data_IF_866038361214
#
_entry.id   IF_866038361214
#
_cell.length_a   1.000
_cell.length_b   1.000
_cell.length_c   1.000
_cell.angle_alpha   90.00
_cell.angle_beta   90.00
_cell.angle_gamma   90.00
#
_symmetry.space_group_name_H-M   'P 1'
#
loop_
_entity.id
_entity.type
_entity.pdbx_description
1 polymer ?
#
# COMPACT_ATOMS: atom_id res chain seq x y z
N UNK A 1 -21.60 9.64 12.82
CA UNK A 1 -21.74 8.72 11.51
C UNK A 1 -22.07 9.12 10.71
N UNK A 2 -22.00 10.40 9.98
CA UNK A 2 -21.93 10.56 8.16
C UNK A 2 -20.55 10.48 8.17
N UNK A 3 -19.40 11.03 8.91
CA UNK A 3 -17.59 11.21 8.24
C UNK A 3 -17.11 9.72 9.28
N UNK A 4 -17.66 8.90 9.30
CA UNK A 4 -17.39 7.53 9.20
C UNK A 4 -17.60 6.71 8.30
N UNK A 5 -18.53 7.52 7.54
CA UNK A 5 -18.73 6.15 6.05
C UNK A 5 -18.69 6.68 5.17
N UNK A 6 -17.97 7.99 5.02
CA UNK A 6 -17.02 8.89 3.76
C UNK A 6 -15.84 8.36 4.30
N UNK A 7 -15.18 7.96 5.14
CA UNK A 7 -13.51 7.47 5.63
C UNK A 7 -13.73 5.87 5.13
N UNK A 8 -14.58 5.64 5.43
CA UNK A 8 -14.70 3.66 5.26
C UNK A 8 -14.94 3.52 3.35
N UNK A 9 -15.53 4.58 2.95
CA UNK A 9 -15.85 4.87 1.36
C UNK A 9 -14.27 4.65 0.78
N UNK A 10 -13.77 6.21 1.25
CA UNK A 10 -12.62 6.66 1.11
C UNK A 10 -11.87 5.40 1.06
N UNK A 11 -11.47 4.73 2.25
CA UNK A 11 -10.64 3.54 2.42
C UNK A 11 -10.74 2.48 1.18
N UNK A 12 -12.09 2.31 0.89
CA UNK A 12 -12.58 1.22 -0.11
C UNK A 12 -12.20 1.74 -1.44
N UNK A 13 -12.17 2.65 -1.48
CA UNK A 13 -12.47 3.29 -3.36
C UNK A 13 -10.31 3.14 -3.09
N UNK A 14 -9.91 3.97 -2.27
CA UNK A 14 -8.60 3.76 -2.79
C UNK A 14 -7.56 2.72 -2.61
N UNK A 15 -7.80 2.11 -1.30
CA UNK A 15 -7.66 0.41 -1.57
C UNK A 15 -7.71 -0.68 -2.43
N UNK A 16 -9.08 0.25 -3.36
CA UNK A 16 -9.06 -1.17 -4.14
C UNK A 16 -8.36 -0.22 -5.47
N UNK A 17 -8.02 0.82 -5.57
CA UNK A 17 -7.15 1.23 -6.69
C UNK A 17 -6.04 0.36 -6.61
N UNK A 18 -5.38 0.31 -5.20
CA UNK A 18 -4.21 -0.55 -4.97
C UNK A 18 -4.29 -1.82 -5.07
N UNK A 19 -5.51 -2.65 -5.16
CA UNK A 19 -5.87 -4.21 -5.66
C UNK A 19 -5.90 -4.42 -7.26
N UNK A 20 -6.06 -3.04 -7.77
CA UNK A 20 -5.57 -3.17 -9.05
C UNK A 20 -3.88 -2.92 -9.30
N UNK A 21 -3.45 -1.91 -9.15
CA UNK A 21 -2.11 -1.14 -9.32
C UNK A 21 -1.26 -2.47 -8.75
N UNK A 22 -1.11 -2.41 -7.71
CA UNK A 22 0.00 -3.34 -6.99
C UNK A 22 0.03 -4.86 -7.28
N UNK A 23 -0.55 -5.36 -7.83
CA UNK A 23 -0.72 -6.63 -8.14
C UNK A 23 0.00 -7.14 -9.56
N UNK A 24 -0.26 -6.28 -10.57
CA UNK A 24 -0.18 -6.43 -11.90
C UNK A 24 0.67 -5.17 -12.56
N UNK A 25 0.89 -4.06 -11.91
CA UNK A 25 1.81 -3.05 -12.41
C UNK A 25 3.12 -3.87 -12.84
N UNK A 26 4.31 -4.78 -11.87
CA UNK A 26 5.18 -4.84 -12.32
C UNK A 26 5.33 -6.17 -13.18
N UNK A 27 4.35 -6.92 -13.49
CA UNK A 27 3.92 -7.74 -14.72
C UNK A 27 3.29 -7.05 -16.10
N UNK A 28 2.72 -5.91 -16.00
CA UNK A 28 2.67 -4.92 -17.09
C UNK A 28 4.20 -4.56 -17.26
N UNK A 29 4.82 -3.92 -16.54
CA UNK A 29 5.78 -3.31 -17.44
C UNK A 29 7.03 -4.45 -17.87
N UNK A 30 6.76 -5.93 -17.67
CA UNK A 30 7.77 -6.93 -18.29
C UNK A 30 7.10 -7.52 -19.14
N UNK A 31 5.55 -8.08 -19.54
CA UNK A 31 4.78 -8.09 -20.45
C UNK A 31 4.06 -7.45 -21.56
N UNK A 32 3.77 -6.29 -21.23
CA UNK A 32 3.15 -4.95 -22.02
C UNK A 32 4.05 -4.33 -22.60
N UNK A 33 4.78 -3.45 -21.70
CA UNK A 33 5.67 -2.48 -21.85
C UNK A 33 7.11 -2.92 -22.00
N UNK A 34 7.72 -4.38 -22.15
CA UNK A 34 8.61 -5.46 -22.70
C UNK A 34 9.99 -4.76 -22.03
N UNK A 35 9.94 -4.35 -21.29
CA UNK A 35 10.85 -3.78 -20.46
C UNK A 35 11.78 -4.99 -19.78
N UNK A 36 13.28 -4.98 -19.29
CA UNK A 36 13.85 -5.52 -19.06
C UNK A 36 14.47 -5.79 -17.33
N UNK A 37 14.50 -6.92 -17.04
CA UNK A 37 14.46 -7.37 -15.86
C UNK A 37 15.02 -5.89 -14.78
N UNK A 38 16.43 -5.44 -15.35
CA UNK A 38 16.95 -4.28 -14.57
C UNK A 38 16.04 -3.02 -14.66
N UNK A 39 15.56 -2.81 -15.58
CA UNK A 39 14.86 -2.08 -16.02
C UNK A 39 13.81 -1.70 -14.90
N UNK A 40 12.40 -2.78 -14.87
CA UNK A 40 11.35 -3.19 -14.17
C UNK A 40 11.78 -3.12 -12.65
N UNK A 41 13.34 -3.62 -12.41
CA UNK A 41 13.36 -3.00 -11.14
C UNK A 41 13.71 -1.35 -10.93
N UNK A 42 14.70 -0.31 -11.95
CA UNK A 42 14.44 0.83 -11.40
C UNK A 42 13.58 1.52 -11.74
N UNK A 43 12.28 1.06 -12.38
CA UNK A 43 11.02 2.11 -12.34
C UNK A 43 10.32 1.45 -11.07
N UNK A 44 10.65 0.23 -10.13
CA UNK A 44 9.75 -0.46 -9.12
C UNK A 44 10.37 0.55 -7.55
N UNK A 45 11.71 0.60 -8.03
CA UNK A 45 12.60 1.45 -6.89
C UNK A 45 12.88 2.65 -6.53
N UNK A 46 11.70 3.56 -7.92
CA UNK A 46 11.48 5.27 -7.62
C UNK A 46 10.41 5.37 -6.84
N UNK A 47 9.36 3.90 -6.52
CA UNK A 47 8.45 4.22 -5.71
C UNK A 47 8.77 5.00 -4.51
N UNK A 48 9.34 3.82 -3.47
CA UNK A 48 9.95 4.37 -2.37
C UNK A 48 11.19 5.48 -2.18
N UNK A 49 11.80 5.18 -2.85
CA UNK A 49 12.60 6.55 -3.37
C UNK A 49 12.04 7.87 -3.28
N UNK A 50 10.82 7.91 -3.84
CA UNK A 50 10.04 9.19 -4.20
C UNK A 50 9.42 9.17 -2.30
N UNK A 51 9.15 7.83 -2.28
CA UNK A 51 8.03 8.19 -1.04
C UNK A 51 8.95 9.16 0.30
N UNK A 52 10.22 8.66 0.65
CA UNK A 52 10.88 8.70 1.51
C UNK A 52 10.60 10.50 1.80
N UNK A 53 10.69 11.24 0.54
CA UNK A 53 11.04 13.02 0.12
C UNK A 53 9.28 13.15 0.06
N UNK A 54 8.24 12.32 0.02
CA UNK A 54 7.04 13.12 -0.60
C UNK A 54 5.95 13.31 0.92
N UNK A 55 6.54 12.26 1.10
CA UNK A 55 5.15 11.71 2.75
C UNK A 55 5.79 12.62 3.49
N UNK A 56 7.22 12.93 4.18
CA UNK A 56 7.61 14.42 4.47
C UNK A 56 6.76 15.55 4.31
N UNK A 57 7.17 15.95 2.73
CA UNK A 57 7.10 16.80 2.10
C UNK A 57 4.91 17.46 2.46
N UNK A 58 4.19 16.33 1.77
CA UNK A 58 3.09 16.46 2.23
C UNK A 58 2.45 16.08 3.45
N UNK A 59 2.85 16.07 4.15
CA UNK A 59 3.36 15.56 5.92
C UNK A 59 3.30 17.07 6.57
N UNK A 60 4.10 18.15 6.08
CA UNK A 60 4.30 19.26 6.36
C UNK A 60 3.33 20.28 5.50
N UNK A 61 2.70 20.08 4.45
CA UNK A 61 1.83 21.05 3.65
C UNK A 61 0.56 20.62 4.84
N UNK A 62 0.06 19.34 5.77
CA UNK A 62 -1.42 19.13 5.90
C UNK A 62 -1.17 19.40 7.31
N UNK A 63 -0.27 19.44 7.93
CA UNK A 63 -0.29 20.31 8.84
C UNK A 63 0.15 21.48 8.96
N UNK A 64 0.45 22.07 8.19
CA UNK A 64 0.82 23.95 7.62
C UNK A 64 -0.73 24.29 7.41
N UNK A 65 -1.05 23.46 6.62
CA UNK A 65 -2.52 24.49 6.12
C UNK A 65 -3.61 23.62 6.78
N UNK A 66 -3.76 22.99 7.70
CA UNK A 66 -5.00 22.54 9.13
C UNK A 66 -5.98 21.88 8.37
N UNK A 67 -5.60 21.33 7.09
CA UNK A 67 -7.07 21.19 5.87
C UNK A 67 -6.16 19.69 5.69
N UNK A 68 -6.10 18.99 6.93
CA UNK A 68 -5.58 17.48 6.69
C UNK A 68 -6.35 16.41 4.96
N UNK A 69 -8.02 16.46 5.37
CA UNK A 69 -8.65 15.94 4.59
C UNK A 69 -9.09 16.71 3.06
N UNK A 70 -8.55 17.99 3.14
CA UNK A 70 -8.05 18.42 1.47
C UNK A 70 -6.72 17.99 1.04
N UNK A 71 -6.14 17.94 1.84
CA UNK A 71 -5.02 17.99 1.08
C UNK A 71 -4.78 16.09 1.03
N UNK A 72 -5.51 15.45 1.89
CA UNK A 72 -5.73 14.50 1.04
C UNK A 72 -6.36 13.87 -0.08
N UNK A 73 -7.78 14.69 -0.50
CA UNK A 73 -8.48 14.56 -1.69
C UNK A 73 -7.36 15.19 -2.81
N UNK A 74 -6.34 16.05 -2.76
CA UNK A 74 -5.98 16.36 -3.63
C UNK A 74 -4.96 15.42 -4.21
N UNK A 75 -4.30 15.06 -3.06
CA UNK A 75 -3.54 13.68 -3.35
C UNK A 75 -4.18 12.81 -4.06
N UNK A 76 -5.65 12.43 -4.15
CA UNK A 76 -6.20 11.56 -4.56
C UNK A 76 -5.99 11.94 -5.98
N UNK A 77 -6.68 13.06 -6.17
CA UNK A 77 -6.89 13.56 -7.27
C UNK A 77 -5.85 13.71 -8.40
N UNK A 78 -4.53 14.01 -7.44
CA UNK A 78 -3.04 13.76 -8.27
C UNK A 78 -2.48 12.40 -8.39
N UNK A 79 -2.94 11.29 -7.88
CA UNK A 79 -2.92 10.06 -7.96
C UNK A 79 -3.83 9.35 -9.40
N UNK A 80 -4.96 10.17 -9.48
CA UNK A 80 -5.87 9.65 -10.77
C UNK A 80 -5.21 9.91 -11.64
N UNK A 81 -5.23 11.52 -11.84
CA UNK A 81 -4.07 11.92 -12.40
C UNK A 81 -2.79 11.04 -12.77
N UNK A 82 -2.13 10.83 -12.20
CA UNK A 82 -0.20 10.18 -12.33
C UNK A 82 -1.16 9.20 -13.14
N UNK A 83 -1.92 8.14 -12.51
CA UNK A 83 -2.27 6.97 -13.48
C UNK A 83 -2.78 7.09 -15.12
N UNK A 84 -3.61 8.34 -14.85
CA UNK A 84 -4.02 8.36 -16.71
C UNK A 84 -2.78 8.67 -17.23
N UNK A 85 -1.95 9.28 -16.95
CA UNK A 85 -0.19 9.91 -17.79
C UNK A 85 0.28 8.73 -17.66
N UNK A 86 0.64 7.84 -16.40
CA UNK A 86 1.34 6.24 -16.72
C UNK A 86 1.04 5.37 -17.74
N UNK A 87 -0.63 5.64 -17.64
CA UNK A 87 -1.39 4.57 -19.20
C UNK A 87 -0.61 5.03 -20.21
N UNK A 88 -0.40 6.21 -20.71
CA UNK A 88 0.11 6.93 -21.72
C UNK A 88 1.21 6.66 -22.12
N UNK A 89 2.24 6.93 -20.58
CA UNK A 89 3.86 6.18 -21.52
C UNK A 89 3.78 5.46 -22.03
N UNK A 90 5.25 5.92 -22.75
CA UNK A 90 5.67 4.71 -23.64
C UNK A 90 7.15 4.87 -23.30
N UNK A 91 8.40 3.34 -23.55
CA UNK A 91 9.05 3.61 -23.15
C UNK A 91 9.69 3.91 -21.85
N UNK A 92 11.15 3.33 -21.68
CA UNK A 92 11.92 2.87 -20.06
C UNK A 92 11.48 4.45 -19.03
N UNK A 93 11.92 5.68 -19.73
CA UNK A 93 12.03 7.16 -19.14
C UNK A 93 10.83 7.44 -19.38
N UNK A 94 10.10 7.72 -20.27
CA UNK A 94 8.71 7.97 -19.85
C UNK A 94 7.82 7.44 -18.89
N UNK A 95 8.11 6.40 -18.91
CA UNK A 95 7.29 5.36 -17.80
C UNK A 95 7.77 5.74 -16.93
N UNK A 96 8.97 5.61 -16.19
CA UNK A 96 10.05 5.47 -15.17
C UNK A 96 9.73 7.36 -14.53
N UNK A 97 9.54 8.53 -15.64
CA UNK A 97 9.26 9.90 -15.38
C UNK A 97 7.89 9.76 -14.92
N UNK A 98 6.62 9.00 -15.30
CA UNK A 98 5.23 8.72 -14.86
C UNK A 98 5.32 8.26 -13.78
N UNK A 99 5.76 7.32 -12.90
CA UNK A 99 5.84 6.65 -11.86
C UNK A 99 6.39 7.34 -10.75
N UNK A 100 7.47 7.75 -11.41
CA UNK A 100 7.85 9.19 -10.44
C UNK A 100 7.03 10.34 -9.89
N UNK A 101 6.26 10.56 -11.19
CA UNK A 101 5.18 11.42 -10.78
C UNK A 101 4.11 11.27 -10.32
N UNK A 102 3.54 9.73 -10.57
CA UNK A 102 2.43 9.28 -9.67
C UNK A 102 2.98 9.20 -8.54
N UNK A 103 3.95 9.06 -8.19
CA UNK A 103 4.69 8.48 -6.51
C UNK A 103 4.84 9.83 -5.63
N UNK A 104 4.97 10.95 -6.10
CA UNK A 104 5.20 11.96 -5.36
C UNK A 104 3.51 12.23 -4.83
N UNK A 105 2.09 12.05 -5.43
CA UNK A 105 1.41 11.94 -4.82
C UNK A 105 0.73 10.56 -4.07
N UNK A 106 1.14 9.36 -4.56
CA UNK A 106 -0.03 8.49 -4.30
C UNK A 106 0.64 7.82 -2.71
N UNK A 107 1.67 7.91 -3.09
CA UNK A 107 2.54 7.33 -1.71
C UNK A 107 2.19 8.07 0.14
N UNK A 108 1.55 9.26 -0.48
CA UNK A 108 1.63 10.32 0.55
C UNK A 108 -0.09 10.12 0.82
N UNK A 109 -0.91 9.06 0.10
CA UNK A 109 -2.28 9.01 0.43
C UNK A 109 -2.57 8.12 1.74
N UNK A 110 -1.58 6.92 1.63
CA UNK A 110 -2.59 5.94 2.77
C UNK A 110 -1.73 6.52 3.81
N UNK A 111 -1.00 7.42 4.36
CA UNK A 111 -0.59 7.48 5.47
C UNK A 111 -1.34 8.51 6.33
N UNK A 112 -1.52 9.60 5.04
CA UNK A 112 -2.56 10.83 5.34
C UNK A 112 -4.01 10.29 5.33
N UNK A 113 -4.43 9.07 5.02
CA UNK A 113 -5.47 8.23 5.34
C UNK A 113 -5.47 8.13 6.94
N UNK A 114 -4.52 7.30 7.45
CA UNK A 114 -4.28 7.09 8.98
C UNK A 114 -4.47 8.06 9.74
N UNK A 115 -3.98 9.24 9.25
CA UNK A 115 -3.46 10.59 9.63
C UNK A 115 -5.46 11.26 10.28
N UNK A 116 -5.92 11.08 9.21
CA UNK A 116 -7.22 11.62 9.02
C UNK A 116 -8.25 10.84 9.80
N UNK A 117 -8.06 9.77 10.25
CA UNK A 117 -9.02 8.42 10.54
C UNK A 117 -8.75 8.41 11.91
N UNK A 118 -7.50 8.47 12.40
CA UNK A 118 -7.32 8.83 13.80
C UNK A 118 -7.71 9.95 14.31
N UNK A 119 -7.33 11.34 13.80
CA UNK A 119 -7.95 12.42 14.07
C UNK A 119 -9.24 12.17 14.13
N UNK A 120 -10.22 11.73 13.24
CA UNK A 120 -11.97 11.93 13.38
C UNK A 120 -12.21 10.77 14.50
N UNK A 121 -11.75 9.79 14.53
CA UNK A 121 -11.79 9.00 15.46
C UNK A 121 -11.38 9.28 17.12
N UNK A 122 -10.67 10.52 17.36
CA UNK A 122 -9.85 10.76 18.75
C UNK A 122 -10.20 9.55 19.60
N UNK A 123 -11.07 9.69 20.69
CA UNK A 123 -10.98 8.75 22.14
C UNK A 123 -11.78 7.59 21.60
N UNK A 124 -11.92 7.05 20.56
CA UNK A 124 -12.68 6.00 20.06
C UNK A 124 -11.57 4.62 20.03
N UNK A 125 -10.35 5.20 19.64
CA UNK A 125 -9.42 4.05 20.15
C UNK A 125 -9.11 3.37 18.96
N UNK A 126 -8.04 2.36 18.94
CA UNK A 126 -7.58 1.56 17.95
C UNK A 126 -8.85 0.19 17.88
N UNK A 127 -9.57 0.33 17.99
CA UNK A 127 -10.83 -0.90 17.78
C UNK A 127 -11.63 -0.07 16.81
N UNK A 128 -12.11 1.15 16.81
CA UNK A 128 -12.76 1.92 16.13
C UNK A 128 -12.00 2.40 14.61
N UNK A 129 -10.61 2.21 14.64
CA UNK A 129 -9.68 2.76 13.65
C UNK A 129 -10.11 1.30 12.94
N UNK A 130 -9.75 -0.08 13.28
CA UNK A 130 -9.83 -1.05 12.42
C UNK A 130 -11.01 -1.46 12.17
N UNK A 131 -11.99 -1.03 12.51
CA UNK A 131 -13.78 -1.22 11.68
C UNK A 131 -13.33 -0.48 10.47
N UNK A 132 -12.84 0.71 10.07
CA UNK A 132 -13.06 1.41 9.24
C UNK A 132 -11.92 0.98 8.11
N UNK A 133 -10.65 0.97 9.22
CA UNK A 133 -9.42 0.38 8.19
C UNK A 133 -9.52 -0.99 7.26
N UNK A 134 -10.65 -2.12 8.08
CA UNK A 134 -11.01 -3.22 7.06
C UNK A 134 -11.97 -2.88 5.60
N UNK A 135 -12.45 -1.65 5.55
CA UNK A 135 -13.11 -1.51 4.52
C UNK A 135 -12.39 -1.24 3.08
N UNK A 136 -11.26 -0.92 3.38
CA UNK A 136 -10.08 -0.76 2.76
C UNK A 136 -9.38 -1.93 2.48
N UNK A 137 -9.44 -3.04 3.31
CA UNK A 137 -8.60 -4.59 2.78
C UNK A 137 -9.83 -5.29 2.24
N UNK A 138 -11.07 -4.97 2.56
CA UNK A 138 -12.56 -5.24 1.33
C UNK A 138 -12.24 -4.65 -0.27
N UNK A 139 -11.85 -3.60 0.22
CA UNK A 139 -12.04 -3.06 -1.39
C UNK A 139 -10.75 -3.22 -2.11
N UNK A 140 -9.58 -3.81 -1.23
CA UNK A 140 -8.54 -4.37 -2.59
C UNK A 140 -9.25 -5.81 -2.77
N UNK A 141 -9.44 -6.53 -1.70
CA UNK A 141 -9.69 -7.94 -2.02
C UNK A 141 -10.84 -8.08 -3.53
N UNK A 142 -12.11 -7.16 -3.07
CA UNK A 142 -12.59 -7.34 -4.25
C UNK A 142 -12.25 -7.09 -5.55
N UNK A 143 -11.37 -6.27 -5.55
CA UNK A 143 -10.83 -5.26 -7.00
C UNK A 143 -9.44 -6.51 -7.31
N UNK A 144 -8.86 -7.26 -6.65
CA UNK A 144 -8.00 -8.59 -6.76
C UNK A 144 -8.64 -9.25 -7.78
N UNK A 145 -9.90 -9.61 -7.02
CA UNK A 145 -10.61 -10.72 -7.74
C UNK A 145 -11.70 -10.40 -8.81
N UNK A 146 -11.96 -9.20 -8.92
CA UNK A 146 -12.53 -8.64 -10.05
C UNK A 146 -11.92 -8.42 -11.05
N UNK A 147 -10.94 -7.72 -11.11
CA UNK A 147 -10.22 -7.19 -12.42
C UNK A 147 -9.70 -8.38 -13.19
N UNK A 148 -8.66 -9.38 -12.76
CA UNK A 148 -8.26 -10.48 -13.93
C UNK A 148 -10.06 -10.75 -14.81
N UNK A 149 -11.21 -10.92 -14.01
CA UNK A 149 -12.51 -11.21 -14.90
C UNK A 149 -12.69 -10.26 -16.00
N UNK A 150 -12.81 -9.03 -15.18
CA UNK A 150 -12.94 -7.98 -16.06
C UNK A 150 -12.38 -7.61 -17.07
N UNK A 151 -11.13 -8.24 -17.34
CA UNK A 151 -10.01 -8.12 -18.09
C UNK A 151 -10.56 -9.46 -19.33
N UNK A 152 -10.76 -10.15 -18.91
CA UNK A 152 -11.12 -11.08 -19.81
C UNK A 152 -12.74 -11.23 -20.56
N UNK A 153 -13.35 -10.37 -19.76
CA UNK A 153 -14.78 -9.83 -20.43
C UNK A 153 -14.98 -9.18 -21.35
N UNK A 154 -14.22 -7.81 -21.35
CA UNK A 154 -14.03 -6.41 -22.13
C UNK A 154 -13.45 -6.37 -22.79
N UNK A 155 -11.48 -6.93 -22.89
CA UNK A 155 -11.04 -6.57 -23.79
C UNK A 155 -9.91 -7.97 -24.06
N UNK A 156 -9.37 -8.76 -24.22
CA UNK A 156 -8.43 -10.11 -24.41
C UNK A 156 -7.32 -9.68 -24.90
N UNK A 157 -7.70 -8.44 -25.99
CA UNK A 157 -6.19 -7.81 -26.73
C UNK A 157 -5.39 -6.68 -26.04
N UNK A 158 -5.83 -6.06 -25.27
CA UNK A 158 -5.56 -5.09 -24.65
C UNK A 158 -4.49 -4.96 -23.31
N UNK A 159 -4.81 -6.25 -22.95
CA UNK A 159 -3.71 -6.54 -21.61
C UNK A 159 -3.85 -5.85 -20.34
N UNK A 160 -3.20 -5.37 -19.32
CA UNK A 160 -2.98 -5.46 -18.49
C UNK A 160 -3.29 -3.40 -18.32
N UNK A 161 -3.08 -3.22 -20.10
CA UNK A 161 -3.46 -1.57 -20.00
C UNK A 161 -4.26 -0.80 -19.37
N UNK A 162 -5.63 -1.75 -18.92
CA UNK A 162 -6.56 -1.34 -18.84
C UNK A 162 -6.60 -0.78 -17.56
N UNK A 163 -5.74 -1.32 -16.54
CA UNK A 163 -5.13 -1.23 -15.26
C UNK A 163 -5.37 0.36 -15.03
N UNK A 164 -4.79 0.82 -15.65
CA UNK A 164 -4.66 2.46 -15.18
C UNK A 164 -5.88 3.23 -15.70
N UNK A 165 -6.74 2.85 -16.15
CA UNK A 165 -8.01 3.94 -15.93
C UNK A 165 -9.01 3.12 -14.84
N UNK A 166 -9.24 1.82 -14.65
CA UNK A 166 -9.77 1.93 -13.77
C UNK A 166 -8.96 2.29 -12.37
N UNK A 167 -7.38 2.14 -12.10
CA UNK A 167 -7.12 2.80 -10.87
C UNK A 167 -7.29 3.99 -10.74
N UNK A 168 -7.25 4.68 -12.43
CA UNK A 168 -7.46 6.15 -12.39
C UNK A 168 -9.45 6.79 -11.74
N UNK A 169 -9.82 5.57 -12.13
CA UNK A 169 -11.04 5.97 -11.82
C UNK A 169 -11.68 5.95 -10.33
N UNK A 170 -10.99 4.70 -9.69
CA UNK A 170 -11.03 4.39 -8.69
C UNK A 170 -11.04 5.54 -7.62
N UNK A 171 -9.52 5.86 -7.57
CA UNK A 171 -8.61 7.21 -6.96
C UNK A 171 -9.52 8.36 -7.81
N UNK A 172 -10.11 8.58 -8.64
CA UNK A 172 -10.80 10.01 -8.84
C UNK A 172 -12.31 9.99 -7.95
N UNK A 173 -12.49 8.66 -7.63
CA UNK A 173 -13.86 8.54 -6.92
C UNK A 173 -13.63 8.53 -5.51
N UNK A 174 -12.43 8.05 -4.88
CA UNK A 174 -11.65 8.19 -3.93
C UNK A 174 -11.90 9.93 -3.44
N UNK A 175 -11.16 10.45 -4.47
CA UNK A 175 -11.09 11.81 -4.33
C UNK A 175 -12.17 12.32 -3.71
N UNK A 176 -13.22 12.30 -4.52
CA UNK A 176 -14.79 12.73 -4.60
C UNK A 176 -15.37 12.25 -3.20
N UNK A 177 -14.65 11.01 -2.83
CA UNK A 177 -15.12 10.74 -1.03
C UNK A 177 -14.74 11.78 -0.29
N UNK A 178 -13.12 11.89 -0.74
CA UNK A 178 -12.25 13.26 0.15
C UNK A 178 -12.75 14.28 0.30
N UNK A 179 -13.69 15.03 -0.29
CA UNK A 179 -14.20 16.16 -0.86
C UNK A 179 -15.23 16.13 0.69
N UNK A 180 -15.67 14.87 1.27
CA UNK A 180 -16.96 14.90 2.04
C UNK A 180 -16.20 14.23 2.77
N UNK A 181 -15.10 14.38 3.25
CA UNK A 181 -14.36 14.09 4.42
C UNK A 181 -14.50 15.32 5.64
N UNK A 182 -14.81 14.32 7.46
CA UNK A 182 -14.83 15.24 8.32
C UNK A 182 -13.70 16.56 7.69
N UNK A 183 -13.85 17.66 8.36
CA UNK A 183 -13.08 18.81 8.70
C UNK A 183 -12.28 19.20 9.87
N UNK A 184 -13.46 18.39 10.74
CA UNK A 184 -12.90 18.66 12.22
C UNK A 184 -11.76 17.56 12.66
N UNK A 185 -11.03 17.68 13.11
CA UNK A 185 -9.82 17.10 14.00
C UNK A 185 -8.68 17.69 13.72
N UNK A 186 -9.08 19.24 14.89
CA UNK A 186 -7.99 19.87 15.69
C UNK A 186 -7.29 19.13 16.52
N UNK A 187 -6.15 18.02 16.09
CA UNK A 187 -4.91 18.16 17.48
C UNK A 187 -4.11 19.08 16.92
N UNK A 188 -4.80 20.48 17.10
CA UNK A 188 -4.26 21.63 16.72
C UNK A 188 -2.65 22.02 17.71
N UNK A 189 -2.13 21.37 17.77
CA UNK A 189 -0.20 20.93 18.46
C UNK A 189 0.12 21.19 17.41
N UNK A 190 0.55 22.44 17.28
CA UNK A 190 1.84 23.06 15.99
C UNK A 190 2.54 23.10 16.89
N UNK A 191 4.31 21.69 16.30
CA UNK A 191 4.89 21.46 16.64
C UNK A 191 6.05 22.79 16.69
N UNK A 192 6.56 23.26 17.55
CA UNK A 192 7.61 24.58 17.42
C UNK A 192 8.78 24.34 16.90
N UNK A 193 9.40 25.36 16.25
CA UNK A 193 10.48 25.35 15.21
C UNK A 193 11.33 24.51 16.45
N UNK A 194 11.97 23.69 15.28
CA UNK A 194 13.05 22.83 15.79
C UNK A 194 12.89 21.46 17.05
N UNK A 195 11.34 21.55 16.96
CA UNK A 195 11.27 19.98 18.27
C UNK A 195 11.35 19.09 17.46
N UNK A 196 11.78 19.02 15.74
CA UNK A 196 11.86 17.27 15.01
C UNK A 196 13.65 17.55 15.74
N UNK A 197 14.33 18.18 16.38
CA UNK A 197 15.78 17.80 16.72
C UNK A 197 15.73 16.69 18.30
N UNK A 198 14.38 16.94 18.66
CA UNK A 198 14.15 15.79 20.08
C UNK A 198 14.30 14.81 19.50
N UNK A 199 13.17 14.41 18.15
CA UNK A 199 13.34 13.48 17.66
C UNK A 199 14.28 12.11 17.18
N UNK A 200 15.41 13.06 16.40
CA UNK A 200 16.82 13.39 16.38
C UNK A 200 17.95 12.95 17.51
N UNK A 201 17.47 13.52 18.45
CA UNK A 201 18.24 12.74 19.65
C UNK A 201 17.87 11.57 20.42
N UNK A 202 16.63 11.43 20.34
CA UNK A 202 16.42 9.95 20.42
C UNK A 202 16.46 8.99 19.97
N UNK A 203 17.55 8.35 21.00
CA UNK A 203 18.04 7.16 20.74
C UNK A 203 17.89 6.08 20.11
N UNK A 204 16.36 5.83 21.21
CA UNK A 204 15.92 4.72 20.65
C UNK A 204 14.61 4.93 19.80
N UNK A 205 14.18 6.32 19.21
CA UNK A 205 13.76 6.23 18.36
C UNK A 205 14.54 6.38 16.64
N UNK A 206 15.75 6.56 17.01
CA UNK A 206 16.48 6.71 15.67
C UNK A 206 16.85 5.09 15.64
N UNK A 207 17.63 4.12 16.16
CA UNK A 207 17.61 2.85 16.49
C UNK A 207 16.16 1.88 16.04
N UNK A 208 15.12 2.66 16.51
CA UNK A 208 13.69 1.63 15.47
C UNK A 208 13.82 2.74 14.30
N UNK A 209 14.29 3.64 14.09
CA UNK A 209 14.05 3.77 12.58
C UNK A 209 15.11 3.31 11.79
N UNK A 210 16.44 3.02 11.68
CA UNK A 210 17.49 2.02 10.95
C UNK A 210 16.96 0.79 11.08
N UNK A 211 16.40 0.27 12.47
CA UNK A 211 15.57 -1.36 12.09
C UNK A 211 14.73 -1.32 11.13
N UNK A 212 13.66 -0.31 11.00
CA UNK A 212 12.64 -0.28 10.12
C UNK A 212 12.89 -0.16 8.83
N UNK A 213 13.70 0.97 8.62
CA UNK A 213 14.56 1.08 7.17
C UNK A 213 15.09 -0.16 6.86
N UNK A 214 15.82 -0.77 7.22
CA UNK A 214 16.33 -2.03 7.20
C UNK A 214 15.60 -3.07 6.77
N UNK A 215 14.36 -3.31 7.48
CA UNK A 215 13.79 -4.48 7.55
C UNK A 215 12.93 -4.28 6.48
N UNK A 216 12.03 -3.20 6.01
CA UNK A 216 11.50 -2.70 4.74
C UNK A 216 12.31 -3.09 3.85
N UNK A 217 13.96 -2.26 3.38
CA UNK A 217 14.31 -1.96 2.76
C UNK A 217 14.96 -3.79 2.07
N UNK A 218 14.92 -4.37 2.96
CA UNK A 218 15.23 -5.99 2.21
C UNK A 218 14.08 -7.21 2.07
N UNK A 219 13.21 -6.70 2.35
CA UNK A 219 11.71 -7.71 2.75
C UNK A 219 10.73 -6.80 1.69
N UNK A 220 10.72 -5.87 0.79
CA UNK A 220 9.82 -4.93 -0.17
C UNK A 220 10.15 -5.42 -1.31
N UNK A 221 11.24 -5.46 -1.63
CA UNK A 221 11.70 -5.93 -2.89
C UNK A 221 10.89 -7.25 -3.72
N UNK A 222 10.75 -8.34 -3.78
CA UNK A 222 10.32 -9.61 -3.32
C UNK A 222 8.57 -9.46 -3.44
N UNK A 223 8.47 -8.82 -3.12
CA UNK A 223 6.69 -8.48 -2.95
C UNK A 223 6.16 -8.11 -4.36
N UNK A 224 6.83 -6.60 -4.75
CA UNK A 224 7.26 -6.19 -6.20
C UNK A 224 6.94 -6.99 -7.61
N UNK A 225 8.08 -7.83 -7.14
CA UNK A 225 8.29 -8.96 -8.35
C UNK A 225 7.75 -10.25 -8.08
N UNK A 226 6.54 -10.65 -7.15
CA UNK A 226 6.33 -11.95 -7.14
C UNK A 226 4.98 -12.01 -8.54
N UNK A 227 4.41 -11.37 -8.73
CA UNK A 227 3.35 -11.41 -9.91
C UNK A 227 4.16 -12.16 -11.10
N UNK A 228 5.69 -11.57 -11.46
CA UNK A 228 6.33 -11.70 -12.35
C UNK A 228 7.10 -13.13 -12.29
N UNK A 229 7.43 -13.32 -11.11
CA UNK A 229 7.92 -14.71 -10.29
C UNK A 229 6.90 -15.67 -10.52
N UNK A 230 5.63 -15.76 -10.51
CA UNK A 230 4.46 -16.58 -10.91
C UNK A 230 4.22 -17.22 -12.21
N UNK A 231 4.73 -15.89 -13.15
CA UNK A 231 4.36 -16.10 -14.13
C UNK A 231 5.46 -16.69 -15.17
N UNK A 232 6.67 -16.68 -14.68
CA UNK A 232 8.08 -17.13 -15.09
C UNK A 232 7.96 -18.89 -14.76
N UNK A 233 7.70 -19.36 -13.71
CA UNK A 233 6.84 -20.07 -13.05
C UNK A 233 5.74 -20.93 -13.89
N UNK A 234 4.77 -20.81 -14.66
CA UNK A 234 3.82 -21.00 -16.23
C UNK A 234 2.35 -20.95 -14.92
N UNK A 235 2.48 -20.05 -13.97
CA UNK A 235 1.11 -19.25 -13.20
C UNK A 235 0.63 -18.38 -14.08
N UNK A 236 -0.82 -18.29 -13.98
CA UNK A 236 -1.18 -17.20 -15.05
C UNK A 236 -1.99 -16.24 -13.86
N UNK A 237 -2.79 -14.87 -14.60
CA UNK A 237 -3.66 -14.22 -13.53
C UNK A 237 -4.40 -14.69 -12.62
N UNK A 238 -4.85 -16.16 -12.68
CA UNK A 238 -5.57 -16.58 -12.18
C UNK A 238 -4.77 -16.99 -10.77
N UNK A 239 -3.55 -17.42 -10.83
CA UNK A 239 -2.81 -18.20 -10.16
C UNK A 239 -2.39 -16.77 -8.92
N UNK A 240 -1.70 -15.45 -9.60
CA UNK A 240 -1.98 -14.39 -8.61
C UNK A 240 -3.15 -14.18 -8.43
N UNK A 241 -4.23 -14.27 -8.82
CA UNK A 241 -5.45 -14.16 -7.71
C UNK A 241 -5.64 -14.76 -6.59
N UNK A 242 -5.60 -15.89 -7.22
CA UNK A 242 -5.49 -17.24 -5.82
C UNK A 242 -4.28 -16.85 -4.64
N UNK A 243 -3.60 -16.45 -4.81
CA UNK A 243 -2.33 -15.95 -3.98
C UNK A 243 -2.64 -14.94 -2.91
N UNK A 244 -3.27 -13.99 -3.71
CA UNK A 244 -3.37 -12.64 -3.19
C UNK A 244 -4.78 -12.87 -2.31
N UNK A 245 -5.88 -13.95 -2.76
CA UNK A 245 -7.18 -13.89 -1.32
C UNK A 245 -6.26 -14.87 -0.58
N UNK A 246 -5.35 -15.68 -0.41
CA UNK A 246 -4.70 -16.23 0.70
C UNK A 246 -4.28 -15.52 1.37
N UNK A 247 -3.52 -14.60 0.78
CA UNK A 247 -2.85 -13.54 1.82
C UNK A 247 -3.45 -12.93 2.64
N UNK A 248 -4.69 -12.83 1.98
CA UNK A 248 -5.77 -11.47 2.77
C UNK A 248 -6.90 -12.58 3.52
N UNK A 249 -7.06 -13.60 3.58
CA UNK A 249 -7.74 -14.21 4.03
C UNK A 249 -7.11 -14.44 5.63
N UNK A 250 -5.68 -14.66 5.58
CA UNK A 250 -4.89 -15.25 6.92
C UNK A 250 -4.83 -13.72 7.15
N UNK A 251 -4.51 -12.29 6.74
CA UNK A 251 -4.32 -11.14 7.15
C UNK A 251 -5.91 -10.64 8.38
N UNK A 252 -6.69 -10.60 7.57
CA UNK A 252 -7.85 -10.09 8.52
C UNK A 252 -7.92 -10.48 9.68
N UNK A 253 -8.42 -12.03 10.40
CA UNK A 253 -8.19 -12.64 11.20
C UNK A 253 -7.49 -12.09 12.16
N UNK A 254 -5.96 -12.07 11.60
CA UNK A 254 -4.96 -11.70 12.64
C UNK A 254 -4.61 -10.57 12.98
N UNK A 255 -4.92 -9.25 11.65
CA UNK A 255 -5.39 -7.73 12.09
C UNK A 255 -5.98 -7.52 13.32
N UNK A 256 -7.33 -8.43 13.31
CA UNK A 256 -8.79 -8.41 14.43
C UNK A 256 -8.27 -8.80 15.35
N UNK A 257 -7.70 -9.86 15.51
CA UNK A 257 -7.09 -10.33 16.87
C UNK A 257 -5.77 -9.84 17.70
N UNK A 258 -5.29 -8.84 16.83
CA UNK A 258 -4.27 -7.36 16.84
C UNK A 258 -4.00 -7.59 18.57
N UNK A 259 -4.95 -7.23 19.18
CA UNK A 259 -5.08 -6.38 20.76
C UNK A 259 -4.37 -8.00 21.61
N UNK A 260 -5.26 -8.58 21.32
CA UNK A 260 -4.46 -10.15 22.39
C UNK A 260 -2.78 -10.17 21.91
N UNK A 261 -2.54 -10.04 20.62
CA UNK A 261 -0.92 -9.96 20.21
C UNK A 261 -0.20 -9.53 20.56
N UNK A 262 -0.56 -7.81 20.68
CA UNK A 262 0.51 -7.20 21.76
C UNK A 262 -0.13 -7.28 22.77
N UNK A 263 -0.71 -7.37 24.18
CA UNK A 263 -0.74 -7.96 24.72
C UNK A 263 -0.07 -9.10 25.48
N UNK A 264 0.14 -10.29 24.57
CA UNK A 264 1.25 -11.86 24.91
C UNK A 264 2.48 -11.16 24.37
N UNK A 265 3.03 -10.82 23.16
CA UNK A 265 4.10 -10.67 22.82
C UNK A 265 5.00 -9.30 22.87
N UNK A 266 4.29 -8.43 23.20
CA UNK A 266 4.56 -6.62 23.28
C UNK A 266 4.92 -6.15 21.55
N UNK A 267 5.27 -4.97 21.51
CA UNK A 267 5.92 -4.29 20.11
C UNK A 267 6.99 -5.38 19.78
N UNK A 268 7.73 -5.41 20.67
CA UNK A 268 9.26 -6.20 20.11
C UNK A 268 9.03 -7.57 19.66
N UNK A 269 8.57 -8.43 20.64
CA UNK A 269 8.07 -9.57 19.34
C UNK A 269 7.12 -9.74 18.49
N UNK A 270 6.39 -8.68 18.06
CA UNK A 270 5.34 -8.66 17.15
C UNK A 270 6.49 -8.75 15.86
N UNK A 271 7.34 -7.25 16.23
CA UNK A 271 8.02 -7.35 14.98
C UNK A 271 9.24 -8.31 14.71
N UNK A 272 9.66 -9.00 15.71
CA UNK A 272 10.58 -10.09 15.33
C UNK A 272 9.93 -11.24 15.01
N UNK A 273 8.68 -11.48 15.05
CA UNK A 273 7.37 -12.68 14.17
C UNK A 273 7.65 -12.04 13.15
N UNK A 274 7.56 -10.78 12.59
CA UNK A 274 6.80 -10.27 11.58
C UNK A 274 8.46 -10.24 10.64
N UNK A 275 9.60 -10.13 10.85
CA UNK A 275 10.81 -10.25 9.89
C UNK A 275 10.84 -11.80 9.75
N UNK A 276 10.98 -12.43 10.90
CA UNK A 276 11.48 -13.55 10.98
C UNK A 276 9.97 -14.44 9.64
N UNK A 277 8.92 -14.52 9.85
CA UNK A 277 7.89 -14.82 8.80
C UNK A 277 7.99 -14.35 7.43
N UNK A 278 8.85 -13.30 7.38
CA UNK A 278 8.82 -12.37 6.04
C UNK A 278 10.05 -12.95 5.37
N UNK A 279 10.61 -13.10 6.04
CA UNK A 279 12.78 -14.22 5.97
C UNK A 279 12.52 -15.01 5.45
N UNK A 280 11.64 -16.04 6.36
CA UNK A 280 11.42 -17.37 5.54
C UNK A 280 10.49 -17.65 4.30
N UNK A 281 9.23 -16.69 4.31
CA UNK A 281 8.43 -16.67 3.30
C UNK A 281 9.37 -16.10 1.70
N UNK A 282 10.15 -15.55 2.04
CA UNK A 282 11.47 -14.75 0.95
C UNK A 282 12.11 -16.09 0.57
N UNK A 283 12.79 -16.43 1.64
CA UNK A 283 14.30 -17.28 1.34
C UNK A 283 13.43 -18.46 0.66
N UNK A 284 12.12 -19.42 1.25
CA UNK A 284 11.82 -20.78 1.25
C UNK A 284 11.06 -20.46 -0.71
N UNK A 285 10.44 -18.97 -1.10
CA UNK A 285 9.63 -18.77 -1.94
C UNK A 285 10.97 -19.01 -3.32
N UNK A 286 12.36 -18.17 -2.47
CA UNK A 286 13.29 -18.44 -3.73
C UNK A 286 13.92 -20.05 -3.52
N UNK A 287 13.60 -20.45 -3.16
CA UNK A 287 14.67 -21.98 -3.05
C UNK A 287 13.26 -23.26 -3.86
N UNK A 288 11.87 -22.75 -3.83
CA UNK A 288 10.78 -23.53 -4.08
C UNK A 288 10.32 -23.24 -5.69
N UNK A 289 10.20 -24.22 -6.49
CA UNK A 289 9.50 -24.16 -8.06
C UNK A 289 8.26 -24.33 -8.18
N UNK A 290 8.11 -24.99 -7.35
CA UNK A 290 6.22 -26.03 -7.28
C UNK A 290 5.16 -25.09 -6.84
N UNK A 291 4.17 -24.47 -7.87
CA UNK A 291 3.59 -23.69 -7.41
C UNK A 291 2.53 -23.84 -6.04
N UNK A 292 2.43 -24.92 -5.89
CA UNK A 292 1.28 -25.00 -5.14
C UNK A 292 1.81 -25.15 -3.55
N UNK A 293 3.33 -25.16 -3.17
CA UNK A 293 4.11 -25.09 -2.06
C UNK A 293 4.53 -23.90 -2.08
N UNK A 294 4.66 -22.67 -3.18
CA UNK A 294 4.58 -21.23 -3.07
C UNK A 294 3.14 -20.27 -2.38
N UNK A 295 2.13 -21.34 -2.24
CA UNK A 295 0.76 -20.66 -2.14
C UNK A 295 0.85 -20.94 -0.74
N UNK A 296 0.79 -22.46 0.13
CA UNK A 296 1.36 -22.42 1.66
C UNK A 296 2.63 -21.48 1.97
N UNK A 297 3.40 -20.82 1.09
CA UNK A 297 4.21 -20.27 2.00
C UNK A 297 3.40 -18.61 1.58
N UNK A 298 3.06 -17.95 0.68
CA UNK A 298 2.30 -16.96 1.27
C UNK A 298 1.30 -16.92 2.00
N UNK A 299 1.18 -17.88 2.73
CA UNK A 299 -0.06 -17.79 4.13
C UNK A 299 0.84 -16.66 4.96
N UNK A 300 2.39 -16.90 5.11
CA UNK A 300 2.76 -16.33 6.32
C UNK A 300 3.04 -14.65 5.81
N UNK A 301 2.66 -14.31 4.85
CA UNK A 301 2.37 -12.57 4.31
C UNK A 301 1.47 -12.11 5.39
N UNK A 302 0.55 -12.89 6.11
CA UNK A 302 -0.61 -12.13 7.13
C UNK A 302 0.06 -12.31 8.29
N UNK A 303 0.61 -12.53 8.66
CA UNK A 303 1.96 -13.00 9.97
C UNK A 303 2.98 -12.07 9.92
N UNK A 304 3.73 -11.55 8.83
CA UNK A 304 4.13 -10.46 8.29
C UNK A 304 4.04 -8.94 8.78
N UNK A 305 2.53 -8.88 7.89
CA UNK A 305 1.91 -7.74 8.09
C UNK A 305 1.62 -7.26 9.32
N UNK A 306 0.66 -8.87 9.95
CA UNK A 306 0.33 -8.73 11.37
C UNK A 306 1.41 -7.76 12.22
N UNK A 307 2.53 -8.43 11.94
CA UNK A 307 3.68 -8.38 13.23
C UNK A 307 4.88 -6.89 12.83
N UNK A 308 4.31 -6.34 11.18
CA UNK A 308 5.03 -5.20 11.59
C UNK A 308 4.42 -4.31 11.72
N UNK A 309 3.07 -4.51 10.93
CA UNK A 309 2.37 -3.50 11.24
C UNK A 309 1.53 -2.82 13.31
N UNK A 310 1.71 -4.04 13.25
CA UNK A 310 1.49 -3.71 14.69
C UNK A 310 2.38 -3.56 15.99
N UNK A 311 3.49 -4.21 15.61
CA UNK A 311 4.81 -3.96 16.69
C UNK A 311 5.27 -2.48 16.49
N UNK A 312 5.12 -1.91 15.11
CA UNK A 312 5.87 -0.54 14.62
C UNK A 312 4.96 0.51 15.16
#
# INVERSE_FOLDING_TARGET
MQGQASLALFWFLYLGAQGIFFPYYSLYLKENAGLSGTEVGAVLAVIPSVEILTQTFWGQVADRSGARSRVLALLAFGSSAGYVVLGLARGFAAILLATAALAIFATAVIPMTVSVTLGALGAAGAHSFGLIRVWGTLGFLLTVVLFPWFLDSFQPTRGLEMMFLATAGLAFLAALAGLALPREGTVALRAARGEWRLLIHNQALVRFLIFSFAAFFLLQGPMWFLPVYVRLRGGDLDTIRWMWILMLIVEIPLILFSGKALKRLGPRGLLALGIVAGALRWTVSGMIENLYLIYAVQTLHGVMVAGLLLGG
#
